data_IF_637183307429
#
_entry.id   IF_637183307429
#
_cell.length_a   1.000
_cell.length_b   1.000
_cell.length_c   1.000
_cell.angle_alpha   90.00
_cell.angle_beta   90.00
_cell.angle_gamma   90.00
#
_symmetry.space_group_name_H-M   'P 1'
#
loop_
_entity.id
_entity.type
_entity.pdbx_description
1 polymer ?
#
# COMPACT_ATOMS: atom_id res chain seq x y z
N UNK A 1 5.82 10.36 -28.43
CA UNK A 1 6.45 9.60 -28.90
C UNK A 1 6.45 8.53 -28.08
N UNK A 2 7.06 8.93 -26.57
CA UNK A 2 7.93 8.20 -25.42
C UNK A 2 6.74 7.36 -24.95
N UNK A 3 5.65 8.09 -25.28
CA UNK A 3 4.22 7.22 -24.11
C UNK A 3 3.99 5.64 -24.47
N UNK A 4 3.97 5.85 -26.44
CA UNK A 4 3.47 4.83 -27.17
C UNK A 4 4.49 3.35 -26.49
N UNK A 5 5.76 4.00 -26.77
CA UNK A 5 6.88 3.09 -26.16
C UNK A 5 6.82 2.48 -25.05
N UNK A 6 6.84 3.30 -23.98
CA UNK A 6 6.37 2.84 -22.42
C UNK A 6 5.76 1.50 -22.34
N UNK A 7 4.11 1.84 -23.06
CA UNK A 7 3.09 1.16 -23.34
C UNK A 7 3.25 -0.14 -23.95
N UNK A 8 4.29 0.04 -25.45
CA UNK A 8 4.39 -0.94 -25.78
C UNK A 8 5.60 -2.19 -24.91
N UNK A 9 6.42 -1.54 -24.45
CA UNK A 9 7.35 -2.15 -23.39
C UNK A 9 6.89 -2.59 -22.40
N UNK A 10 5.90 -1.83 -21.73
CA UNK A 10 5.40 -2.36 -20.31
C UNK A 10 4.38 -3.66 -21.16
N UNK A 11 3.54 -3.74 -21.89
CA UNK A 11 2.86 -4.73 -22.95
C UNK A 11 3.49 -5.87 -22.93
N UNK A 12 4.92 -5.53 -23.54
CA UNK A 12 6.14 -6.80 -24.24
C UNK A 12 5.97 -7.57 -22.87
N UNK A 13 6.94 -6.24 -21.99
CA UNK A 13 7.35 -6.62 -20.54
C UNK A 13 6.28 -8.02 -19.70
N UNK A 14 5.12 -7.37 -20.10
CA UNK A 14 3.91 -7.97 -19.34
C UNK A 14 3.76 -9.19 -20.18
N UNK A 15 4.09 -9.29 -21.35
CA UNK A 15 4.19 -10.38 -22.10
C UNK A 15 5.19 -11.46 -21.90
N UNK A 16 5.82 -10.98 -21.96
CA UNK A 16 7.51 -11.65 -21.33
C UNK A 16 7.74 -12.57 -19.85
N UNK A 17 6.92 -11.77 -19.40
CA UNK A 17 6.66 -12.03 -18.07
C UNK A 17 5.58 -13.16 -17.57
N UNK A 18 4.15 -12.97 -18.87
CA UNK A 18 3.21 -13.92 -18.69
C UNK A 18 3.82 -15.40 -18.99
N UNK A 19 5.01 -15.84 -19.32
CA UNK A 19 6.12 -17.18 -19.42
C UNK A 19 5.66 -17.40 -17.88
N UNK A 20 6.22 -16.52 -17.02
CA UNK A 20 5.88 -16.83 -15.51
C UNK A 20 4.70 -15.31 -15.21
N UNK A 21 3.74 -16.65 -15.08
CA UNK A 21 2.47 -15.42 -14.38
C UNK A 21 2.06 -15.09 -13.66
N UNK A 22 2.33 -13.48 -13.98
CA UNK A 22 2.53 -12.25 -13.30
C UNK A 22 1.72 -12.34 -11.80
N UNK A 23 0.18 -12.89 -11.95
CA UNK A 23 -0.30 -12.81 -11.14
C UNK A 23 -0.08 -14.01 -9.65
N UNK A 24 1.19 -14.68 -9.88
CA UNK A 24 1.84 -15.16 -8.65
C UNK A 24 2.70 -15.22 -8.29
N UNK A 25 1.74 -14.72 -6.11
CA UNK A 25 2.97 -14.31 -5.40
C UNK A 25 3.12 -15.07 -4.27
N UNK A 26 4.45 -15.60 -3.98
CA UNK A 26 4.66 -15.91 -2.69
C UNK A 26 4.92 -15.34 -1.28
N UNK A 27 4.25 -16.41 -0.42
CA UNK A 27 3.64 -15.18 0.96
C UNK A 27 4.63 -16.35 1.85
N UNK A 28 5.45 -15.89 2.79
CA UNK A 28 6.04 -15.71 4.01
C UNK A 28 5.62 -15.64 4.96
N UNK A 29 5.15 -16.61 5.71
CA UNK A 29 4.36 -16.10 7.29
C UNK A 29 5.61 -15.73 8.32
N UNK A 30 5.65 -14.64 8.62
CA UNK A 30 6.30 -14.50 9.83
C UNK A 30 5.73 -13.93 11.40
N UNK A 31 6.20 -14.55 12.22
CA UNK A 31 4.94 -14.34 13.56
C UNK A 31 5.77 -13.39 14.00
N UNK A 32 4.82 -12.05 14.65
CA UNK A 32 5.15 -11.00 15.18
C UNK A 32 5.17 -10.71 16.86
N UNK A 33 4.27 -11.74 17.45
CA UNK A 33 4.56 -12.20 18.91
C UNK A 33 3.05 -13.45 18.63
N UNK A 34 3.26 -13.51 20.39
CA UNK A 34 2.01 -14.44 20.69
C UNK A 34 2.08 -15.42 20.53
N UNK A 35 1.17 -16.67 20.73
CA UNK A 35 1.20 -17.83 20.07
C UNK A 35 0.66 -18.29 18.68
N UNK A 36 2.13 -19.08 18.63
CA UNK A 36 2.60 -19.44 16.95
C UNK A 36 1.45 -20.51 16.43
N UNK A 37 0.52 -21.02 17.31
CA UNK A 37 -0.78 -21.77 16.68
C UNK A 37 -1.87 -20.64 16.06
N UNK A 38 -1.82 -19.42 16.48
CA UNK A 38 -2.76 -18.31 15.87
C UNK A 38 -2.20 -17.41 14.81
N UNK A 39 -2.93 -17.96 13.33
CA UNK A 39 -2.56 -17.14 12.44
C UNK A 39 -3.09 -15.91 12.27
N UNK A 40 -3.49 -15.28 13.47
CA UNK A 40 -3.65 -13.62 13.34
C UNK A 40 -2.79 -13.19 13.82
N UNK A 41 -1.49 -14.09 14.80
CA UNK A 41 -0.47 -13.24 15.14
C UNK A 41 0.52 -13.42 14.02
N UNK A 42 0.34 -13.88 12.48
CA UNK A 42 1.41 -14.00 11.76
C UNK A 42 1.28 -12.39 10.27
N UNK A 43 2.18 -11.74 10.23
CA UNK A 43 2.18 -11.17 8.99
C UNK A 43 2.70 -11.76 7.73
N UNK A 44 2.02 -11.57 6.41
CA UNK A 44 2.70 -11.79 5.43
C UNK A 44 3.76 -10.88 4.98
N UNK A 45 4.95 -11.64 4.18
CA UNK A 45 6.00 -10.70 3.12
C UNK A 45 5.69 -11.29 1.89
N UNK A 46 5.11 -10.74 1.19
CA UNK A 46 5.46 -11.06 -0.20
C UNK A 46 6.79 -11.13 -1.02
N UNK A 47 7.29 -12.23 -1.76
CA UNK A 47 8.30 -12.36 -2.30
C UNK A 47 7.80 -11.79 -3.80
N UNK A 48 8.46 -11.06 -4.46
CA UNK A 48 8.36 -10.03 -5.65
C UNK A 48 9.55 -10.30 -6.51
N UNK A 49 9.33 -10.51 -7.76
CA UNK A 49 10.34 -11.19 -8.73
C UNK A 49 11.21 -9.64 -8.81
N UNK A 50 12.46 -9.80 -9.38
CA UNK A 50 13.40 -8.74 -9.62
C UNK A 50 12.90 -8.12 -10.69
N UNK A 51 12.32 -8.73 -11.79
CA UNK A 51 11.67 -8.19 -13.04
C UNK A 51 10.37 -7.56 -12.64
N UNK A 52 9.16 -7.99 -11.97
CA UNK A 52 8.39 -7.34 -11.06
C UNK A 52 8.75 -6.01 -10.40
N UNK A 53 9.85 -5.92 -9.30
CA UNK A 53 10.32 -4.46 -9.19
C UNK A 53 10.64 -3.31 -9.62
N UNK A 54 11.22 -3.90 -10.70
CA UNK A 54 11.68 -2.62 -12.13
C UNK A 54 10.65 -2.28 -12.36
N UNK A 55 9.31 -2.61 -12.66
CA UNK A 55 7.95 -2.26 -13.12
C UNK A 55 7.15 -1.66 -12.00
N UNK A 56 7.34 -2.67 -10.85
CA UNK A 56 6.52 -1.65 -9.91
C UNK A 56 7.82 -0.20 -9.58
N UNK A 57 8.47 -0.25 -9.75
CA UNK A 57 9.40 1.21 -9.35
C UNK A 57 8.96 2.23 -10.08
N UNK A 58 9.17 2.02 -11.76
CA UNK A 58 8.54 2.82 -12.22
C UNK A 58 7.04 3.33 -12.29
N UNK A 59 6.08 2.39 -11.74
CA UNK A 59 4.97 2.98 -11.68
C UNK A 59 4.56 3.75 -9.82
N UNK A 60 5.60 3.37 -9.36
CA UNK A 60 5.76 4.21 -7.88
C UNK A 60 6.12 5.39 -7.91
N UNK A 61 7.15 5.45 -9.26
CA UNK A 61 7.70 7.34 -9.70
C UNK A 61 6.68 7.93 -10.20
N UNK A 62 5.96 7.41 -10.88
CA UNK A 62 4.66 7.75 -11.58
C UNK A 62 3.68 8.30 -10.63
N UNK A 63 3.30 7.23 -9.59
CA UNK A 63 2.18 7.91 -8.68
C UNK A 63 2.85 8.49 -7.80
N UNK A 64 4.32 8.83 -7.43
CA UNK A 64 5.06 9.50 -5.99
C UNK A 64 4.71 11.02 -6.75
N UNK A 65 4.70 11.64 -7.88
CA UNK A 65 3.74 12.76 -8.23
C UNK A 65 2.54 13.38 -7.68
N UNK A 66 1.70 12.31 -7.80
CA UNK A 66 0.06 12.53 -7.32
C UNK A 66 0.42 12.11 -5.79
N UNK A 67 1.20 11.59 -5.39
CA UNK A 67 1.01 11.84 -3.44
C UNK A 67 1.41 12.34 -3.10
N UNK A 68 2.60 13.31 -4.13
CA UNK A 68 2.92 14.64 -3.34
C UNK A 68 2.47 15.71 -2.95
N UNK A 69 1.35 15.53 -4.04
CA UNK A 69 -0.16 16.59 -4.33
C UNK A 69 -1.20 16.56 -3.53
N UNK A 70 -1.84 15.14 -3.23
CA UNK A 70 -2.11 14.62 -2.56
C UNK A 70 -2.49 14.96 -1.01
N UNK A 71 -1.46 13.96 -0.64
CA UNK A 71 -0.95 13.74 0.73
C UNK A 71 -0.68 15.45 1.43
N UNK A 72 -1.67 15.60 2.65
CA UNK A 72 -0.67 16.92 3.39
C UNK A 72 0.78 16.76 3.73
N UNK A 73 1.29 17.99 4.43
CA UNK A 73 2.52 17.72 4.88
C UNK A 73 2.70 17.34 5.94
N UNK A 74 1.77 17.31 6.75
CA UNK A 74 1.87 16.84 8.36
C UNK A 74 1.38 14.86 7.93
N UNK A 75 1.08 14.18 6.72
CA UNK A 75 1.39 12.59 6.41
C UNK A 75 2.71 12.03 6.31
N UNK A 76 3.59 11.68 7.41
CA UNK A 76 4.61 11.38 7.39
C UNK A 76 4.89 9.71 6.93
N UNK A 77 3.89 8.83 6.62
CA UNK A 77 4.05 7.85 6.74
C UNK A 77 4.29 7.35 5.23
N UNK A 78 5.52 6.53 5.80
CA UNK A 78 6.42 5.78 4.22
C UNK A 78 6.69 6.52 3.84
N UNK A 79 6.81 8.43 3.99
CA UNK A 79 7.59 9.29 3.08
C UNK A 79 8.83 9.55 3.67
N UNK A 80 9.63 9.47 2.14
CA UNK A 80 11.05 9.79 2.31
C UNK A 80 11.38 11.35 3.09
N UNK A 81 12.43 10.51 4.18
CA UNK A 81 12.94 11.87 4.92
C UNK A 81 12.28 12.26 6.04
N UNK A 82 10.97 11.65 6.12
CA UNK A 82 10.26 11.65 7.70
C UNK A 82 10.15 10.71 8.16
N UNK A 83 9.80 10.63 9.37
CA UNK A 83 10.08 9.24 10.63
C UNK A 83 9.62 9.44 11.92
N UNK A 84 9.53 8.54 12.41
CA UNK A 84 8.81 8.03 13.88
C UNK A 84 9.67 9.56 14.42
N UNK A 85 11.29 9.80 14.89
CA UNK A 85 11.11 10.89 15.62
C UNK A 85 10.45 12.15 15.73
N UNK A 86 10.74 13.01 14.00
CA UNK A 86 9.81 14.05 13.54
C UNK A 86 8.78 14.30 14.32
N UNK A 87 7.77 13.05 14.05
CA UNK A 87 6.19 12.94 14.86
C UNK A 87 6.21 13.13 16.12
N UNK A 88 7.32 12.31 16.64
CA UNK A 88 7.45 12.54 18.24
C UNK A 88 7.67 14.24 18.59
N UNK A 89 8.62 14.65 18.13
CA UNK A 89 9.31 16.09 18.67
C UNK A 89 7.59 17.08 18.19
N UNK A 90 6.81 16.31 16.95
CA UNK A 90 5.84 17.74 16.97
C UNK A 90 4.77 17.48 17.55
N UNK A 91 3.88 16.15 18.16
CA UNK A 91 3.36 16.02 19.42
C UNK A 91 3.81 16.54 20.65
N UNK A 92 5.21 16.64 20.95
CA UNK A 92 5.95 17.17 21.95
C UNK A 92 5.91 18.71 22.10
N UNK A 93 5.88 19.26 20.94
CA UNK A 93 5.85 20.64 20.22
C UNK A 93 3.99 20.96 20.41
N UNK A 94 3.70 20.41 20.37
CA UNK A 94 2.07 21.01 20.45
C UNK A 94 1.12 20.59 21.47
N UNK A 95 1.75 19.76 22.79
CA UNK A 95 1.66 19.82 24.00
C UNK A 95 2.15 21.36 24.98
N UNK A 96 3.48 21.34 24.26
CA UNK A 96 3.70 22.48 24.86
C UNK A 96 3.51 23.74 24.40
N UNK A 97 2.80 24.07 23.54
CA UNK A 97 2.36 25.04 22.89
C UNK A 97 0.90 25.61 23.59
N UNK A 98 0.09 24.17 24.25
CA UNK A 98 -1.05 23.83 24.75
C UNK A 98 -0.97 24.23 25.48
N UNK A 99 0.18 24.10 26.83
CA UNK A 99 0.30 24.48 27.72
C UNK A 99 0.90 25.58 28.15
N UNK A 100 1.67 26.28 26.96
CA UNK A 100 1.88 27.90 26.79
C UNK A 100 0.43 28.71 26.72
N UNK A 101 -0.04 28.42 26.29
CA UNK A 101 -1.90 28.91 25.83
C UNK A 101 -2.81 28.73 26.87
N UNK A 102 -2.74 27.89 27.45
CA UNK A 102 -3.73 26.84 28.25
C UNK A 102 -4.71 26.39 28.05
N UNK A 103 -4.30 25.91 26.55
CA UNK A 103 -5.66 25.17 25.75
C UNK A 103 -5.93 24.07 26.05
N UNK A 104 -7.21 22.79 26.41
CA UNK A 104 -7.22 21.52 26.13
C UNK A 104 -6.91 21.16 24.70
N UNK A 105 -6.15 19.83 24.81
CA UNK A 105 -6.23 19.42 23.73
C UNK A 105 -6.31 17.84 23.65
N UNK A 106 -6.71 16.88 22.53
CA UNK A 106 -7.46 15.88 22.79
C UNK A 106 -7.07 15.15 21.49
N UNK A 107 -6.12 14.08 22.10
CA UNK A 107 -5.45 12.94 20.67
C UNK A 107 -5.91 12.15 20.95
N UNK A 108 -6.51 11.59 19.15
CA UNK A 108 -7.19 10.34 19.30
C UNK A 108 -5.90 9.25 18.32
N UNK A 109 -5.56 8.06 18.94
CA UNK A 109 -4.69 6.98 18.21
C UNK A 109 -5.85 6.17 17.42
N UNK A 110 -5.77 5.97 16.48
CA UNK A 110 -5.87 4.95 15.66
C UNK A 110 -4.77 3.88 15.01
N UNK A 111 -5.01 2.46 15.75
CA UNK A 111 -4.11 1.90 15.05
C UNK A 111 -4.80 0.74 14.63
N UNK A 112 -4.41 0.16 13.35
CA UNK A 112 -4.68 -0.60 12.24
C UNK A 112 -4.45 -2.10 12.45
N UNK A 113 -5.21 -2.88 12.93
CA UNK A 113 -4.41 -4.45 13.29
C UNK A 113 -3.59 -5.16 11.58
N UNK A 114 -4.40 -4.93 10.90
CA UNK A 114 -3.43 -5.39 9.69
C UNK A 114 -4.15 -4.31 8.23
N UNK A 115 -3.15 -3.25 8.78
CA UNK A 115 -3.41 -1.85 7.75
C UNK A 115 -3.61 -2.44 5.83
N UNK A 116 -2.24 -3.17 5.54
CA UNK A 116 -2.43 -3.46 3.93
C UNK A 116 -3.48 -4.12 3.98
N UNK A 117 -3.74 -5.60 4.86
CA UNK A 117 -4.74 -6.27 4.49
C UNK A 117 -6.42 -5.88 4.18
N UNK A 118 -6.32 -4.56 4.94
CA UNK A 118 -7.56 -3.83 5.37
C UNK A 118 -7.78 -3.30 4.02
N UNK A 119 -7.02 -2.84 2.80
CA UNK A 119 -7.18 -1.95 1.64
C UNK A 119 -8.37 -3.05 0.55
N UNK A 120 -9.76 -2.08 0.29
CA UNK A 120 -10.46 -2.88 -0.68
C UNK A 120 -10.22 -2.29 -2.19
N UNK A 121 -10.00 -3.27 -2.90
CA UNK A 121 -9.30 -2.96 -4.45
C UNK A 121 -10.68 -2.29 -5.51
N UNK A 122 -11.69 -2.78 -4.75
CA UNK A 122 -12.45 -1.69 -5.70
C UNK A 122 -12.87 -0.18 -5.00
N UNK A 123 -12.90 0.09 -3.92
CA UNK A 123 -12.79 1.34 -3.25
C UNK A 123 -11.55 1.89 -3.82
N UNK A 124 -10.59 1.17 -3.53
CA UNK A 124 -9.23 1.80 -4.10
C UNK A 124 -9.24 2.40 -5.26
N UNK A 125 -9.55 1.67 -6.41
CA UNK A 125 -9.59 2.83 -7.83
C UNK A 125 -11.01 3.36 -7.77
N UNK A 126 -11.69 3.46 -6.92
CA UNK A 126 -12.54 4.54 -6.88
C UNK A 126 -11.78 5.95 -6.33
N UNK A 127 -11.32 5.73 -4.85
CA UNK A 127 -10.59 6.45 -4.70
C UNK A 127 -9.23 6.97 -5.39
N UNK A 128 -8.67 6.22 -5.95
CA UNK A 128 -7.70 6.74 -7.25
C UNK A 128 -8.00 7.36 -7.66
N UNK A 129 -9.12 7.53 -8.72
CA UNK A 129 -9.96 8.06 -9.42
C UNK A 129 -10.85 9.34 -9.34
N UNK A 130 -11.02 9.44 -8.02
CA UNK A 130 -11.83 11.13 -7.22
C UNK A 130 -10.56 11.99 -6.81
N UNK A 131 -9.19 10.97 -6.49
CA UNK A 131 -8.34 11.88 -6.61
C UNK A 131 -7.62 12.42 -7.58
N UNK A 132 -8.03 12.27 -8.98
CA UNK A 132 -7.64 12.95 -10.27
C UNK A 132 -6.40 12.21 -10.44
N UNK A 133 -6.53 10.78 -10.20
CA UNK A 133 -5.20 10.13 -10.99
C UNK A 133 -5.48 9.37 -12.22
N UNK A 134 -4.44 10.00 -13.36
CA UNK A 134 -5.49 9.66 -14.67
C UNK A 134 -5.83 8.30 -15.00
N UNK A 135 -6.82 7.96 -15.09
CA UNK A 135 -7.27 6.55 -15.87
C UNK A 135 -6.04 5.63 -16.39
N UNK A 136 -5.54 5.81 -17.26
CA UNK A 136 -4.66 5.04 -17.66
C UNK A 136 -3.70 4.57 -16.32
N UNK A 137 -2.68 4.92 -15.50
CA UNK A 137 -2.43 4.58 -14.01
C UNK A 137 -3.11 3.97 -13.51
N UNK A 138 -4.34 4.19 -13.15
CA UNK A 138 -5.37 3.53 -11.99
C UNK A 138 -5.72 2.33 -13.36
N UNK A 139 -5.82 2.19 -14.27
CA UNK A 139 -6.23 0.91 -14.96
C UNK A 139 -4.69 0.04 -14.58
N UNK A 140 -3.81 0.56 -15.27
CA UNK A 140 -2.62 -0.07 -14.89
C UNK A 140 -2.17 -0.99 -13.61
N UNK A 141 -2.43 -0.13 -12.60
CA UNK A 141 -2.65 -0.80 -11.03
C UNK A 141 -3.01 -1.80 -10.86
N UNK A 142 -5.24 -1.13 -11.69
CA UNK A 142 -6.01 -2.51 -11.62
C UNK A 142 -5.60 -3.51 -12.00
N UNK A 143 -5.10 -3.40 -13.13
CA UNK A 143 -4.59 -4.69 -13.94
C UNK A 143 -3.65 -5.38 -13.42
N UNK A 144 -2.43 -5.01 -12.37
CA UNK A 144 -1.87 -5.40 -11.65
C UNK A 144 -2.05 -6.29 -10.26
N UNK A 145 -3.49 -5.85 -9.84
CA UNK A 145 -4.09 -6.67 -8.88
C UNK A 145 -4.97 -7.54 -9.68
N UNK A 146 -5.27 -7.29 -10.35
CA UNK A 146 -6.59 -8.28 -11.17
C UNK A 146 -5.76 -9.96 -11.42
N UNK A 147 -6.96 -10.81 -10.67
CA UNK A 147 -6.57 -12.02 -10.82
C UNK A 147 -5.44 -12.65 -10.23
N UNK A 148 -4.60 -11.78 -9.47
CA UNK A 148 -3.68 -12.19 -8.52
C UNK A 148 -3.89 -13.58 -7.50
N UNK A 149 -2.82 -14.27 -7.71
CA UNK A 149 -3.24 -15.44 -6.98
C UNK A 149 -1.98 -16.10 -5.86
N UNK A 150 -1.91 -16.46 -4.76
CA UNK A 150 -1.13 -16.73 -3.75
C UNK A 150 -0.82 -18.07 -3.52
N UNK A 151 0.51 -18.29 -2.87
CA UNK A 151 0.80 -19.40 -2.01
C UNK A 151 1.86 -18.73 -0.30
N UNK A 152 1.41 -19.95 0.48
CA UNK A 152 2.03 -19.62 1.39
C UNK A 152 3.39 -20.48 1.31
N UNK A 153 4.42 -20.40 1.73
CA UNK A 153 5.54 -20.84 1.70
C UNK A 153 5.79 -20.89 3.36
N UNK A 154 5.45 -22.07 3.82
CA UNK A 154 6.26 -22.54 5.24
C UNK A 154 6.93 -23.66 5.24
N UNK A 155 8.14 -24.02 6.64
CA UNK A 155 9.30 -24.50 6.97
C UNK A 155 8.28 -26.00 6.32
N UNK A 156 7.54 -26.28 6.14
CA UNK A 156 6.77 -27.55 5.94
C UNK A 156 6.18 -27.89 4.30
N UNK A 157 6.33 -27.00 4.07
CA UNK A 157 6.28 -26.75 2.04
C UNK A 157 4.77 -25.53 2.29
N UNK A 158 4.59 -25.90 0.79
CA UNK A 158 3.74 -24.50 0.31
C UNK A 158 2.08 -25.03 0.31
N UNK A 159 0.94 -23.98 0.40
CA UNK A 159 -0.43 -24.49 0.40
C UNK A 159 -0.67 -24.28 -0.99
N UNK A 160 -1.77 -25.02 -1.27
CA UNK A 160 -2.69 -24.87 -2.87
C UNK A 160 -2.86 -22.82 -3.03
N UNK A 161 -2.78 -23.19 -4.34
CA UNK A 161 -3.03 -21.48 -4.68
C UNK A 161 -4.36 -21.05 -4.51
N UNK A 162 -4.59 -19.56 -3.89
CA UNK A 162 -5.52 -19.33 -3.85
C UNK A 162 -5.50 -17.90 -4.25
N UNK A 163 -6.55 -17.05 -4.41
CA UNK A 163 -7.00 -16.13 -5.25
C UNK A 163 -6.85 -14.84 -3.92
N UNK A 164 -6.29 -13.64 -4.25
CA UNK A 164 -6.66 -12.55 -3.42
C UNK A 164 -7.35 -11.47 -3.53
N UNK A 165 -7.90 -11.04 -3.19
CA UNK A 165 -9.71 -10.17 -3.44
C UNK A 165 -9.53 -8.77 -3.06
N UNK A 166 -8.63 -8.75 -1.57
CA UNK A 166 -8.08 -7.51 -1.34
C UNK A 166 -6.63 -7.39 -0.36
N UNK A 167 -6.50 -6.41 -0.03
CA UNK A 167 -5.15 -5.84 0.29
C UNK A 167 -3.71 -5.77 -0.48
N UNK A 168 -2.74 -4.89 0.06
CA UNK A 168 -1.63 -4.87 -0.69
C UNK A 168 -0.43 -5.46 0.06
N UNK A 169 0.45 -5.99 -1.07
CA UNK A 169 1.17 -6.79 -0.56
C UNK A 169 2.09 -6.02 0.20
N UNK A 170 2.28 -6.99 1.54
CA UNK A 170 3.63 -6.49 2.58
C UNK A 170 4.87 -6.32 1.95
N UNK A 171 6.22 -5.49 1.50
CA UNK A 171 6.71 -5.85 0.86
C UNK A 171 6.65 -5.32 -0.42
N UNK A 172 6.21 -4.84 -0.95
CA UNK A 172 5.67 -4.34 -2.49
C UNK A 172 6.18 -2.79 -2.65
N UNK A 173 6.63 -1.99 -3.28
CA UNK A 173 7.19 -0.48 -2.91
C UNK A 173 5.94 0.40 -3.37
N UNK A 174 4.91 0.01 -4.17
CA UNK A 174 3.61 0.71 -4.50
C UNK A 174 2.84 0.40 -2.99
N UNK A 175 2.59 -0.41 -2.06
CA UNK A 175 1.98 -0.83 -1.08
C UNK A 175 1.75 0.47 -0.09
N UNK A 176 2.57 0.86 0.32
CA UNK A 176 2.65 2.32 1.24
C UNK A 176 1.80 3.56 0.54
N UNK A 177 2.40 3.66 -0.67
CA UNK A 177 1.87 4.50 -1.43
C UNK A 177 0.01 4.60 -1.77
N UNK A 178 -0.17 3.26 -1.68
CA UNK A 178 -1.75 3.03 -2.42
C UNK A 178 -2.35 2.76 -0.74
N UNK A 179 -1.46 2.63 0.12
CA UNK A 179 -2.05 2.73 1.53
C UNK A 179 -2.03 4.17 2.02
N UNK A 180 -1.31 5.17 1.88
CA UNK A 180 -1.55 6.61 1.95
C UNK A 180 -2.64 6.94 1.48
N UNK A 181 -2.87 7.03 0.21
CA UNK A 181 -3.55 7.53 -0.73
C UNK A 181 -5.48 6.75 -0.37
N UNK A 182 -5.23 5.55 0.25
CA UNK A 182 -6.80 4.94 0.79
C UNK A 182 -7.00 5.47 1.87
N UNK A 183 -5.92 5.77 2.87
CA UNK A 183 -6.50 6.12 4.37
C UNK A 183 -6.84 7.63 4.10
N UNK A 184 -5.88 8.65 3.01
CA UNK A 184 -6.13 9.66 3.64
C UNK A 184 -7.59 10.49 2.79
N UNK A 185 -7.78 9.56 2.29
CA UNK A 185 -9.12 9.35 1.41
C UNK A 185 -10.60 9.30 2.44
N UNK A 186 -10.01 8.03 3.03
CA UNK A 186 -10.96 8.19 4.16
C UNK A 186 -11.31 8.95 5.38
N UNK A 187 -9.83 9.24 5.72
CA UNK A 187 -9.85 10.50 6.82
C UNK A 187 -10.70 11.41 6.42
N UNK A 188 -9.97 12.10 4.94
CA UNK A 188 -10.94 13.12 4.46
C UNK A 188 -12.89 13.07 4.60
N UNK A 189 -13.38 11.82 4.65
CA UNK A 189 -14.70 11.20 4.15
C UNK A 189 -15.44 10.74 4.93
N UNK A 190 -15.29 11.30 6.24
CA UNK A 190 -15.67 10.07 7.64
C UNK A 190 -16.97 9.60 7.52
N UNK A 191 -17.80 10.28 6.30
CA UNK A 191 -19.07 9.08 6.32
C UNK A 191 -19.34 7.67 5.04
N UNK A 192 -18.08 7.58 5.17
CA UNK A 192 -17.95 5.83 4.39
C UNK A 192 -17.81 4.86 5.48
N UNK A 193 -18.27 5.04 6.72
CA UNK A 193 -17.57 3.74 7.43
C UNK A 193 -18.38 2.62 7.41
N UNK A 194 -19.38 2.48 6.08
CA UNK A 194 -20.03 1.22 6.06
C UNK A 194 -19.38 0.42 4.55
N UNK A 195 -17.82 0.38 4.75
CA UNK A 195 -17.16 -0.39 3.90
C UNK A 195 -15.97 -1.91 4.86
#
# INVERSE_FOLDING_TARGET
MLWKCCTQYARKFWKLSNGHRTGKGVFIPILKKGNAKECSNYCTIALISHASKVMLNILQARLQQFVNWELPDVEDGFRKGRGTRDQIANIHWIIEKAREFQKNIYFCFIDYAKAFDCVNHNELWKILKQMGIPDHLTCLLRNLYAGQEATVRTGHGTTDWFQIGKGVPQGCILSPCLFNLYVEYIMRNPGLEEI
#
